data_IF_573578202256
#
_entry.id   IF_573578202256
#
_cell.length_a   1.000
_cell.length_b   1.000
_cell.length_c   1.000
_cell.angle_alpha   90.00
_cell.angle_beta   90.00
_cell.angle_gamma   90.00
#
_symmetry.space_group_name_H-M   'P 1'
#
loop_
_entity.id
_entity.type
_entity.pdbx_description
1 polymer ?
#
# COMPACT_ATOMS: atom_id res chain seq x y z
N UNK A 1 7.65 -17.57 2.70
CA UNK A 1 5.94 -17.26 3.32
C UNK A 1 5.52 -18.69 3.08
N UNK A 2 4.59 -18.61 4.69
CA UNK A 2 3.59 -20.22 4.85
C UNK A 2 2.31 -20.25 4.47
N UNK A 3 1.77 -21.40 3.58
CA UNK A 3 0.54 -21.26 3.24
C UNK A 3 -0.39 -20.51 3.57
N UNK A 4 -0.78 -20.19 5.11
CA UNK A 4 -1.38 -19.38 6.00
C UNK A 4 -1.13 -17.88 5.93
N UNK A 5 0.10 -17.75 5.47
CA UNK A 5 0.23 -16.29 5.35
C UNK A 5 0.12 -16.34 3.86
N UNK A 6 0.06 -16.84 3.20
CA UNK A 6 -0.31 -16.63 1.63
C UNK A 6 -1.70 -16.33 1.46
N UNK A 7 -2.40 -17.14 1.81
CA UNK A 7 -4.08 -17.12 1.71
C UNK A 7 -4.40 -15.81 2.66
N UNK A 8 -3.58 -15.42 4.08
CA UNK A 8 -3.79 -14.21 4.10
C UNK A 8 -3.45 -12.90 3.42
N UNK A 9 -2.48 -13.01 2.75
CA UNK A 9 -1.92 -11.91 1.95
C UNK A 9 -2.79 -11.74 0.63
N UNK A 10 -2.97 -13.03 -0.14
CA UNK A 10 -3.95 -13.31 -1.02
C UNK A 10 -5.91 -12.54 -0.83
N UNK A 11 -5.82 -12.69 0.41
CA UNK A 11 -7.23 -12.17 1.56
C UNK A 11 -6.96 -10.95 1.03
N UNK A 12 -6.40 -9.94 2.24
CA UNK A 12 -6.06 -8.67 2.09
C UNK A 12 -5.81 -7.90 0.29
N UNK A 13 -5.22 -8.73 -0.26
CA UNK A 13 -5.01 -8.28 -1.33
C UNK A 13 -5.89 -8.43 -2.48
N UNK A 14 -6.85 -9.11 -2.54
CA UNK A 14 -8.43 -9.52 -3.38
C UNK A 14 -9.53 -8.36 -2.56
N UNK A 15 -8.72 -8.26 -0.97
CA UNK A 15 -10.15 -7.34 -1.02
C UNK A 15 -9.96 -5.64 -0.68
N UNK A 16 -8.56 -5.51 -0.77
CA UNK A 16 -7.95 -4.28 -2.18
C UNK A 16 -9.26 -3.67 -3.18
N UNK A 17 -9.13 -4.77 -4.05
CA UNK A 17 -9.71 -4.69 -5.61
C UNK A 17 -11.17 -4.59 -5.12
N UNK A 18 -11.85 -5.30 -4.17
CA UNK A 18 -13.17 -5.59 -4.17
C UNK A 18 -14.10 -3.91 -3.19
N UNK A 19 -12.90 -3.37 -1.99
CA UNK A 19 -13.10 -1.88 -1.69
C UNK A 19 -12.74 -0.77 -3.16
N UNK A 20 -12.22 -1.34 -4.02
CA UNK A 20 -12.31 0.09 -5.67
C UNK A 20 -13.30 -0.44 -6.02
N UNK A 21 -13.76 -1.96 -6.02
CA UNK A 21 -14.78 -1.82 -7.17
C UNK A 21 -16.18 -1.07 -6.39
N UNK A 22 -16.45 -1.48 -5.58
CA UNK A 22 -17.49 -0.77 -4.49
C UNK A 22 -17.82 0.52 -4.27
N UNK A 23 -16.46 1.40 -3.65
CA UNK A 23 -16.12 2.70 -4.23
C UNK A 23 -16.43 2.96 -5.57
N UNK A 24 -15.85 2.57 -6.61
CA UNK A 24 -16.77 3.30 -8.08
C UNK A 24 -17.63 3.13 -8.06
N UNK A 25 -18.98 1.72 -8.22
CA UNK A 25 -19.98 1.87 -8.15
C UNK A 25 -21.25 2.31 -7.14
N UNK A 26 -20.66 2.78 -5.89
CA UNK A 26 -20.82 4.09 -5.00
C UNK A 26 -20.93 4.97 -5.32
N UNK A 27 -20.05 5.63 -6.11
CA UNK A 27 -20.14 6.67 -6.77
C UNK A 27 -20.30 6.95 -7.90
N UNK A 28 -21.07 6.21 -8.50
CA UNK A 28 -21.93 6.27 -9.82
C UNK A 28 -23.06 5.80 -9.60
N UNK A 29 -23.69 5.60 -8.67
CA UNK A 29 -24.30 5.88 -7.95
C UNK A 29 -25.67 6.87 -7.85
N UNK A 30 -24.11 8.04 -7.16
CA UNK A 30 -24.62 9.45 -6.44
C UNK A 30 -24.57 9.97 -8.02
N UNK A 31 -24.28 9.63 -8.99
CA UNK A 31 -24.34 10.69 -10.15
C UNK A 31 -23.23 11.82 -10.35
N UNK A 32 -21.95 11.33 -9.51
CA UNK A 32 -20.89 12.47 -9.51
C UNK A 32 -19.91 11.57 -10.41
N UNK A 33 -19.48 11.62 -11.47
CA UNK A 33 -18.79 11.67 -12.54
C UNK A 33 -17.49 12.22 -12.11
N UNK A 34 -16.70 12.35 -11.20
CA UNK A 34 -15.52 12.65 -11.08
C UNK A 34 -14.45 12.44 -12.64
N UNK A 35 -14.00 13.17 -13.99
CA UNK A 35 -13.56 12.84 -14.93
C UNK A 35 -12.16 12.50 -15.15
N UNK A 36 -11.52 11.93 -13.95
CA UNK A 36 -9.93 11.94 -13.93
C UNK A 36 -9.15 10.58 -13.22
N UNK A 37 -10.32 9.57 -12.97
CA UNK A 37 -10.30 8.30 -12.66
C UNK A 37 -9.51 7.94 -11.28
N UNK A 38 -10.17 9.62 -10.35
CA UNK A 38 -9.94 8.99 -8.70
C UNK A 38 -11.43 8.48 -8.58
N UNK A 39 -12.00 7.95 -9.22
CA UNK A 39 -13.59 7.73 -9.01
C UNK A 39 -13.27 6.20 -7.61
N UNK A 40 -12.36 5.44 -7.81
CA UNK A 40 -12.02 4.52 -6.96
C UNK A 40 -11.08 4.74 -5.43
N UNK A 41 -10.20 5.73 -5.70
CA UNK A 41 -9.13 6.41 -4.83
C UNK A 41 -9.85 7.67 -3.49
N UNK A 42 -10.85 8.51 -3.65
CA UNK A 42 -11.66 9.11 -2.80
C UNK A 42 -12.42 8.58 -1.43
N UNK A 43 -12.91 6.63 -1.44
CA UNK A 43 -13.27 6.62 -0.52
C UNK A 43 -12.55 6.06 0.70
N UNK A 44 -11.39 6.22 0.73
CA UNK A 44 -10.44 6.05 2.06
C UNK A 44 -9.86 4.81 2.19
N UNK A 45 -10.75 3.58 2.07
CA UNK A 45 -10.39 2.55 2.59
C UNK A 45 -10.01 1.31 2.10
N UNK A 46 -9.67 1.69 0.99
CA UNK A 46 -9.08 0.43 0.36
C UNK A 46 -8.00 -0.86 0.55
N UNK A 47 -6.90 0.16 1.38
CA UNK A 47 -5.63 -0.89 2.49
C UNK A 47 -6.05 -0.98 3.63
N UNK A 48 -7.05 -0.67 3.75
CA UNK A 48 -7.70 -1.28 5.04
C UNK A 48 -7.81 -2.66 5.92
N UNK A 49 -7.79 -3.24 4.28
CA UNK A 49 -7.90 -4.94 5.00
C UNK A 49 -5.91 -5.27 4.91
N UNK A 50 -5.60 -4.22 4.56
CA UNK A 50 -3.61 -4.80 4.83
C UNK A 50 -3.40 -4.24 6.05
N UNK A 51 -3.89 -3.09 6.53
CA UNK A 51 -3.60 -2.56 7.86
C UNK A 51 -4.42 -3.71 9.09
N UNK A 52 -5.36 -4.55 8.70
CA UNK A 52 -5.81 -4.87 9.56
C UNK A 52 -5.18 -6.73 9.53
N UNK A 53 -4.15 -6.74 8.34
CA UNK A 53 -3.60 -7.94 8.37
C UNK A 53 -2.18 -7.54 9.05
N UNK A 54 -1.62 -6.65 9.35
CA UNK A 54 -0.35 -6.32 9.69
C UNK A 54 -0.85 -6.25 11.39
N UNK A 55 -1.80 -5.41 11.77
CA UNK A 55 -2.15 -5.38 12.98
C UNK A 55 -2.68 -6.74 13.70
N UNK A 56 -3.14 -7.95 12.92
CA UNK A 56 -3.02 -9.36 13.14
C UNK A 56 -1.42 -9.54 13.69
N UNK A 57 -0.97 -9.64 12.51
CA UNK A 57 0.76 -9.90 12.79
C UNK A 57 0.91 -9.31 14.30
N UNK A 58 0.77 -8.32 14.67
CA UNK A 58 1.15 -7.32 15.64
C UNK A 58 0.54 -7.96 16.83
N UNK A 59 -0.29 -8.63 17.21
CA UNK A 59 -1.20 -9.38 18.17
C UNK A 59 -0.91 -10.70 18.09
N UNK A 60 -0.49 -11.18 17.19
CA UNK A 60 -0.11 -12.66 16.94
C UNK A 60 1.32 -12.67 17.67
N UNK A 61 2.04 -11.27 17.87
CA UNK A 61 3.45 -11.63 17.85
C UNK A 61 3.24 -11.16 19.42
N UNK A 62 2.47 -10.73 20.40
CA UNK A 62 2.21 -10.49 21.63
C UNK A 62 1.99 -9.18 22.09
N UNK A 63 1.48 -8.38 21.12
CA UNK A 63 0.85 -7.11 21.41
C UNK A 63 -0.70 -7.40 21.98
N UNK A 64 -0.75 -6.36 23.15
CA UNK A 64 -2.21 -6.59 23.62
C UNK A 64 -3.05 -5.80 22.48
N UNK A 65 -4.21 -6.45 21.98
CA UNK A 65 -5.39 -6.05 21.23
C UNK A 65 -5.67 -4.66 21.54
N UNK A 66 -5.84 -3.86 22.27
CA UNK A 66 -5.39 -2.79 22.90
C UNK A 66 -4.69 -1.53 22.66
N UNK A 67 -3.26 -2.44 22.21
CA UNK A 67 -1.98 -1.17 22.44
C UNK A 67 -2.04 -1.14 20.74
N UNK A 68 -2.64 -2.23 20.07
CA UNK A 68 -2.95 -1.95 17.93
C UNK A 68 -3.98 -1.24 17.89
N UNK A 69 -3.43 0.03 16.97
CA UNK A 69 -4.44 1.10 16.56
C UNK A 69 -3.89 0.68 15.33
N UNK A 70 -5.32 0.81 14.10
CA UNK A 70 -4.76 0.96 12.41
C UNK A 70 -6.33 1.38 11.76
N UNK A 71 -5.77 1.63 10.64
CA UNK A 71 -7.50 2.16 10.09
C UNK A 71 -8.07 1.03 9.68
N UNK A 72 -9.20 0.95 10.12
CA UNK A 72 -9.91 -0.59 10.31
C UNK A 72 -10.96 -0.57 9.24
N UNK A 73 -11.30 -1.59 8.62
CA UNK A 73 -12.62 -1.59 7.37
C UNK A 73 -13.82 -1.61 8.42
N UNK A 74 -14.63 -1.06 7.51
CA UNK A 74 -16.02 -1.12 7.95
C UNK A 74 -16.53 -2.24 8.29
N UNK A 75 -17.00 -2.24 9.63
CA UNK A 75 -17.84 -3.65 10.06
C UNK A 75 -16.12 -4.00 11.17
N UNK A 76 -15.13 -4.19 11.21
CA UNK A 76 -14.48 -4.80 11.95
C UNK A 76 -14.52 -4.67 13.59
N UNK A 77 -14.75 -5.46 14.39
CA UNK A 77 -15.15 -5.85 15.49
C UNK A 77 -14.23 -5.19 16.32
N UNK A 78 -13.16 -5.01 16.23
CA UNK A 78 -11.89 -3.89 16.47
C UNK A 78 -11.78 -2.72 16.68
N UNK A 79 -12.71 -1.94 15.44
CA UNK A 79 -12.97 -0.91 15.37
C UNK A 79 -13.39 0.30 16.60
N UNK A 80 -12.85 0.88 16.89
CA UNK A 80 -13.68 1.73 17.88
C UNK A 80 -13.91 3.22 17.42
N UNK A 81 -14.64 3.89 17.82
CA UNK A 81 -15.11 4.95 17.41
C UNK A 81 -14.30 6.28 17.88
N UNK A 82 -13.23 6.36 18.10
CA UNK A 82 -11.99 7.57 18.66
C UNK A 82 -11.35 7.32 18.38
N UNK A 83 -10.62 6.46 17.52
CA UNK A 83 -9.29 5.96 17.54
C UNK A 83 -8.44 6.90 16.42
N UNK A 84 -9.23 7.93 15.82
CA UNK A 84 -7.85 8.54 14.83
C UNK A 84 -7.15 8.73 15.83
N UNK A 85 -7.18 10.01 16.56
CA UNK A 85 -6.17 10.02 17.81
C UNK A 85 -5.17 9.17 18.06
N UNK A 86 -5.03 7.98 17.81
CA UNK A 86 -3.99 6.95 18.42
C UNK A 86 -2.93 6.39 16.73
N UNK A 87 -3.44 6.51 16.19
CA UNK A 87 -2.77 6.55 14.87
C UNK A 87 -2.40 7.29 13.93
N UNK A 88 -3.18 8.92 15.22
CA UNK A 88 -2.58 10.26 14.39
C UNK A 88 -1.18 11.30 15.28
N UNK A 89 -0.14 10.86 14.85
CA UNK A 89 1.20 11.48 15.80
C UNK A 89 1.39 13.01 15.39
N UNK A 90 1.95 13.57 16.25
CA UNK A 90 2.69 14.84 16.19
C UNK A 90 3.52 14.50 14.56
N UNK A 91 3.93 15.54 14.04
CA UNK A 91 4.92 15.70 13.16
C UNK A 91 5.65 16.93 13.19
N UNK A 92 6.91 17.03 11.90
CA UNK A 92 7.60 18.46 12.52
C UNK A 92 7.00 19.25 11.85
N UNK A 93 7.29 18.97 10.16
CA UNK A 93 6.92 20.03 9.11
C UNK A 93 5.35 20.45 9.02
N UNK A 94 4.28 19.45 9.46
CA UNK A 94 2.73 19.92 9.55
C UNK A 94 2.67 18.96 11.36
N UNK A 95 1.14 19.88 11.56
CA UNK A 95 0.43 19.76 12.69
C UNK A 95 0.36 18.25 13.16
N UNK A 96 -0.08 17.08 12.53
CA UNK A 96 -0.14 16.04 12.48
C UNK A 96 -0.24 15.19 11.44
N UNK A 97 0.19 13.56 11.63
CA UNK A 97 -0.05 12.85 10.61
C UNK A 97 -0.60 11.77 11.13
N UNK A 98 -1.83 11.24 10.33
CA UNK A 98 -2.07 9.68 10.37
C UNK A 98 -1.39 8.73 9.49
N UNK A 99 -1.13 7.57 10.39
CA UNK A 99 -0.46 6.73 10.23
C UNK A 99 -1.45 5.09 9.96
N UNK A 100 -1.68 4.30 9.00
CA UNK A 100 -2.18 3.16 8.63
C UNK A 100 -2.14 1.89 9.70
N UNK A 101 -1.17 1.73 10.51
CA UNK A 101 -0.72 1.16 11.71
C UNK A 101 -0.37 2.00 13.04
N UNK A 102 -0.10 1.64 14.01
CA UNK A 102 0.46 2.48 15.05
C UNK A 102 0.44 0.97 16.26
N UNK A 103 1.18 0.99 16.92
CA UNK A 103 1.31 -0.34 17.89
C UNK A 103 2.24 0.78 19.08
N UNK A 104 1.12 0.49 20.10
CA UNK A 104 2.16 1.14 21.75
C UNK A 104 2.98 0.22 22.30
N UNK A 105 3.94 0.48 22.86
CA UNK A 105 4.22 -0.56 23.81
C UNK A 105 3.85 -0.17 25.45
N UNK A 106 4.10 -1.37 26.45
CA UNK A 106 4.08 -0.90 27.49
C UNK A 106 4.18 0.26 28.61
N UNK A 107 4.79 1.38 28.27
CA UNK A 107 4.90 2.59 28.46
C UNK A 107 3.88 3.71 27.99
N UNK A 108 2.98 3.13 26.79
CA UNK A 108 2.35 3.86 26.10
C UNK A 108 2.98 5.18 25.35
N UNK A 109 4.43 4.14 24.62
CA UNK A 109 4.94 5.17 23.60
C UNK A 109 4.75 4.27 22.20
N UNK A 110 4.91 4.39 21.27
CA UNK A 110 4.91 4.16 19.64
C UNK A 110 5.84 3.36 19.57
N UNK A 111 6.23 1.73 19.73
CA UNK A 111 7.00 1.29 19.01
C UNK A 111 6.87 0.34 17.89
N UNK A 112 5.96 0.33 16.97
CA UNK A 112 5.36 -0.02 15.37
C UNK A 112 5.11 1.51 14.94
N UNK A 113 5.64 2.07 13.90
CA UNK A 113 4.95 2.96 12.89
C UNK A 113 4.46 2.21 11.55
N UNK A 114 3.59 2.00 10.82
CA UNK A 114 3.28 1.92 9.17
C UNK A 114 2.76 2.75 8.58
N UNK A 115 3.18 2.91 7.17
CA UNK A 115 2.28 3.20 6.36
C UNK A 115 2.15 2.75 4.96
N UNK A 116 1.20 3.01 4.37
CA UNK A 116 0.51 1.82 3.21
C UNK A 116 0.49 2.95 2.09
N UNK A 117 0.83 2.65 1.26
CA UNK A 117 0.44 3.40 0.33
C UNK A 117 0.46 1.86 -1.11
N UNK A 118 -0.82 2.87 -2.21
CA UNK A 118 -1.04 1.95 -3.48
C UNK A 118 -1.09 3.04 -4.70
N UNK A 119 -0.87 2.64 -5.76
CA UNK A 119 -0.72 2.92 -6.87
C UNK A 119 -1.72 1.84 -8.41
N UNK A 120 -2.54 2.50 -8.67
CA UNK A 120 -3.54 1.98 -9.58
C UNK A 120 -3.44 2.95 -10.45
N UNK A 121 -3.76 2.85 -12.12
CA UNK A 121 -4.31 4.23 -12.68
C UNK A 121 -3.09 5.46 -12.43
N UNK A 122 -2.81 5.75 -13.85
CA UNK A 122 -2.40 6.85 -13.66
C UNK A 122 -0.57 6.92 -12.98
N UNK A 123 0.09 6.06 -13.71
CA UNK A 123 1.62 6.23 -13.07
C UNK A 123 2.26 7.07 -13.05
N UNK A 124 2.76 7.88 -14.56
CA UNK A 124 3.80 8.72 -14.89
C UNK A 124 3.39 10.35 -13.95
N UNK A 125 2.10 10.35 -13.59
CA UNK A 125 2.25 11.70 -12.92
C UNK A 125 2.33 11.34 -11.04
N UNK A 126 2.26 9.69 -11.32
CA UNK A 126 2.21 9.86 -9.66
C UNK A 126 3.53 8.97 -8.84
N UNK A 127 4.30 8.44 -9.50
CA UNK A 127 5.51 7.62 -9.31
C UNK A 127 6.08 8.63 -9.01
N UNK A 128 6.19 9.75 -8.93
CA UNK A 128 7.40 10.53 -8.69
C UNK A 128 7.16 11.47 -6.72
N UNK A 129 5.36 11.72 -7.10
CA UNK A 129 5.18 11.96 -6.76
C UNK A 129 4.73 11.24 -4.77
N UNK A 130 4.56 9.68 -5.35
CA UNK A 130 4.93 8.94 -4.18
C UNK A 130 6.44 8.55 -3.89
N UNK A 131 7.48 8.82 -4.27
CA UNK A 131 8.44 8.91 -3.84
C UNK A 131 9.10 9.72 -3.06
N UNK A 132 8.31 11.09 -3.40
CA UNK A 132 8.35 12.25 -2.84
C UNK A 132 7.10 12.51 -0.93
N UNK A 133 6.09 11.47 -1.28
CA UNK A 133 5.82 11.54 -0.29
C UNK A 133 6.24 10.58 0.86
N UNK A 134 7.11 9.44 0.57
CA UNK A 134 7.59 8.55 1.46
C UNK A 134 8.91 9.07 2.02
N UNK A 135 9.74 9.69 0.85
CA UNK A 135 10.85 10.45 1.79
C UNK A 135 10.16 11.11 2.43
N UNK A 136 9.66 12.21 1.98
CA UNK A 136 9.11 13.71 2.95
C UNK A 136 8.04 12.30 4.32
N UNK A 137 7.44 11.76 4.42
CA UNK A 137 7.52 11.12 5.41
C UNK A 137 8.03 10.62 6.87
N UNK A 138 8.83 10.11 5.86
CA UNK A 138 10.47 9.34 6.71
C UNK A 138 10.78 10.66 7.35
N UNK A 139 11.39 11.74 6.46
CA UNK A 139 12.43 12.74 7.15
C UNK A 139 11.21 13.47 8.47
N UNK A 140 9.50 13.73 8.21
CA UNK A 140 9.13 14.78 9.24
C UNK A 140 8.38 13.69 10.46
N UNK A 141 8.42 12.62 10.08
CA UNK A 141 8.74 11.76 11.46
C UNK A 141 10.15 11.71 12.09
N UNK A 142 11.05 10.77 11.37
CA UNK A 142 12.55 10.99 12.45
C UNK A 142 12.65 12.14 12.72
N UNK A 143 12.09 13.41 12.36
CA UNK A 143 12.63 15.13 12.56
C UNK A 143 11.41 15.37 14.15
N UNK A 144 10.23 14.42 14.08
CA UNK A 144 9.62 14.70 14.89
C UNK A 144 9.91 13.75 16.16
N UNK A 145 10.95 12.63 16.15
CA UNK A 145 11.46 11.75 17.57
C UNK A 145 12.16 12.76 17.56
N UNK A 146 13.67 13.19 16.82
CA UNK A 146 14.34 13.84 17.37
C UNK A 146 14.64 15.11 18.52
N UNK A 147 13.34 15.75 18.24
CA UNK A 147 12.72 16.76 19.07
C UNK A 147 11.80 16.49 20.13
N UNK A 148 11.61 15.12 19.90
CA UNK A 148 10.76 14.65 21.67
C UNK A 148 9.28 14.79 21.10
N UNK A 149 8.98 14.93 20.17
CA UNK A 149 7.10 15.17 19.59
C UNK A 149 6.28 13.92 19.88
N UNK A 150 6.95 12.87 19.07
CA UNK A 150 6.74 11.74 19.37
C UNK A 150 7.82 11.04 20.44
N UNK A 151 7.22 10.28 21.16
CA UNK A 151 8.01 9.54 22.24
C UNK A 151 8.70 8.17 21.69
N UNK A 152 9.64 7.70 22.04
CA UNK A 152 10.28 6.16 21.92
C UNK A 152 10.58 5.84 20.88
N UNK A 153 11.40 4.97 20.24
CA UNK A 153 12.22 4.46 19.37
C UNK A 153 11.41 3.05 18.12
N UNK A 154 10.20 3.70 17.47
CA UNK A 154 9.47 2.94 16.76
C UNK A 154 10.39 2.30 15.72
N UNK A 155 10.04 0.80 15.50
CA UNK A 155 10.31 0.22 13.93
C UNK A 155 9.17 0.76 13.05
N UNK A 156 9.98 1.11 12.11
CA UNK A 156 9.18 2.29 11.24
C UNK A 156 9.10 0.99 10.02
N UNK A 157 7.93 1.28 9.27
CA UNK A 157 7.67 0.02 8.20
C UNK A 157 7.22 0.99 6.93
N UNK A 158 7.04 0.57 5.87
CA UNK A 158 6.67 1.24 4.63
C UNK A 158 5.85 0.37 3.51
N UNK A 159 4.84 0.09 3.16
CA UNK A 159 4.15 -0.95 2.03
C UNK A 159 3.56 -0.14 0.96
N UNK A 160 4.51 -0.95 -0.05
CA UNK A 160 3.76 0.21 -1.30
C UNK A 160 2.89 -1.07 -2.38
N UNK A 161 2.10 -1.29 -2.68
CA UNK A 161 1.53 -2.01 -3.38
C UNK A 161 1.23 -1.39 -5.11
N UNK A 162 1.52 -1.67 -5.71
CA UNK A 162 0.94 -1.68 -7.32
C UNK A 162 0.64 -2.28 -7.87
N UNK A 163 -0.69 -1.88 -8.44
CA UNK A 163 -1.41 -2.28 -9.92
C UNK A 163 -0.22 -3.62 -10.95
N UNK A 164 -0.71 -4.69 -11.11
CA UNK A 164 0.07 -5.87 -12.20
C UNK A 164 -0.90 -5.03 -13.37
N UNK A 165 -0.12 -4.53 -14.50
CA UNK A 165 -1.07 -4.26 -15.92
C UNK A 165 0.15 -4.00 -16.14
N UNK A 166 -0.32 -4.14 -17.82
CA UNK A 166 0.60 -3.55 -19.26
C UNK A 166 1.01 -2.36 -19.18
N UNK A 167 0.96 -1.46 -18.55
CA UNK A 167 1.50 0.09 -17.94
C UNK A 167 2.32 0.09 -17.33
N UNK A 168 1.69 -0.33 -15.96
CA UNK A 168 2.77 -0.66 -14.88
C UNK A 168 4.25 -1.73 -15.38
N UNK A 169 4.38 -2.54 -16.05
CA UNK A 169 4.83 -3.30 -16.99
C UNK A 169 6.12 -2.41 -17.57
N UNK A 170 4.86 -1.65 -18.67
CA UNK A 170 5.86 -1.01 -19.64
C UNK A 170 7.09 0.10 -19.23
N UNK A 171 7.72 0.43 -19.95
CA UNK A 171 9.17 0.67 -19.71
C UNK A 171 8.85 2.62 -20.38
N UNK A 172 8.67 3.35 -19.46
CA UNK A 172 8.29 5.00 -19.76
C UNK A 172 9.75 5.48 -20.07
N UNK A 173 10.31 5.26 -21.12
CA UNK A 173 12.29 6.00 -21.71
C UNK A 173 12.05 7.17 -21.48
N UNK A 174 12.35 7.32 -19.84
CA UNK A 174 13.19 8.46 -19.57
C UNK A 174 14.23 9.59 -20.61
N UNK A 175 13.72 10.88 -21.05
CA UNK A 175 14.97 11.21 -21.68
C UNK A 175 15.66 12.24 -20.58
N UNK A 176 17.03 11.92 -20.83
CA UNK A 176 18.29 12.08 -20.29
C UNK A 176 17.85 14.11 -20.21
N UNK A 177 18.59 14.36 -19.06
CA UNK A 177 18.76 15.91 -18.86
C UNK A 177 19.75 16.56 -20.24
N UNK A 178 19.71 17.84 -20.71
CA UNK A 178 20.46 18.14 -21.58
C UNK A 178 22.04 18.34 -21.37
N UNK A 179 22.15 18.59 -20.14
CA UNK A 179 23.51 18.62 -19.30
C UNK A 179 24.14 17.86 -18.85
N UNK A 180 23.31 16.82 -18.33
CA UNK A 180 24.16 15.59 -17.99
C UNK A 180 23.12 14.01 -18.04
N UNK A 181 23.66 13.04 -18.09
CA UNK A 181 23.26 11.86 -18.01
C UNK A 181 22.52 11.19 -17.11
N UNK A 182 21.51 10.77 -17.14
CA UNK A 182 20.50 10.13 -16.01
C UNK A 182 21.71 8.60 -15.06
N UNK A 183 20.86 8.55 -14.04
CA UNK A 183 21.51 7.13 -13.26
C UNK A 183 21.57 5.82 -14.16
N UNK A 184 21.81 5.56 -14.86
CA UNK A 184 22.04 4.13 -15.55
C UNK A 184 21.51 2.82 -14.69
N UNK A 185 20.62 3.14 -13.35
CA UNK A 185 19.86 1.80 -13.17
C UNK A 185 18.07 2.58 -13.59
N UNK A 186 18.42 3.41 -14.12
CA UNK A 186 17.04 3.92 -14.73
C UNK A 186 16.99 4.00 -16.48
N UNK A 187 17.92 3.02 -16.90
CA UNK A 187 18.00 3.16 -18.21
C UNK A 187 16.73 2.06 -18.86
N UNK A 188 16.45 0.93 -18.04
CA UNK A 188 15.44 0.03 -18.35
C UNK A 188 14.54 -0.16 -17.69
N UNK A 189 13.93 0.76 -16.72
CA UNK A 189 12.69 1.28 -15.95
C UNK A 189 11.21 1.05 -15.94
N UNK A 190 10.86 0.02 -15.44
CA UNK A 190 8.83 -0.15 -15.49
C UNK A 190 8.58 0.59 -14.36
N UNK A 191 7.45 0.69 -14.42
CA UNK A 191 6.84 1.44 -13.00
C UNK A 191 7.29 0.42 -11.66
N UNK A 192 7.11 -1.08 -11.68
CA UNK A 192 6.93 -1.98 -11.24
C UNK A 192 8.20 -1.82 -9.98
N UNK A 193 9.65 -1.73 -11.60
CA UNK A 193 10.79 -1.79 -11.19
C UNK A 193 11.70 -0.30 -10.21
N UNK A 194 10.65 0.49 -10.34
CA UNK A 194 10.92 1.81 -10.34
C UNK A 194 10.45 1.80 -8.39
N UNK A 195 9.10 1.23 -8.18
CA UNK A 195 8.49 0.72 -6.71
C UNK A 195 9.24 -0.22 -5.90
N UNK A 196 10.01 -0.80 -6.63
CA UNK A 196 11.15 -1.77 -6.06
C UNK A 196 11.94 -1.03 -5.74
N UNK A 197 12.53 0.10 -6.82
CA UNK A 197 14.12 0.54 -5.90
C UNK A 197 13.81 1.51 -5.09
N UNK A 198 12.74 2.19 -5.17
CA UNK A 198 12.28 3.10 -4.46
C UNK A 198 12.28 2.33 -2.78
N UNK A 199 11.55 1.52 -2.87
CA UNK A 199 11.41 0.59 -1.36
C UNK A 199 13.00 -0.12 -1.02
N UNK A 200 13.54 -0.46 -1.79
CA UNK A 200 15.29 -0.86 -1.65
C UNK A 200 15.71 0.27 -1.10
N UNK A 201 15.98 1.75 -1.74
CA UNK A 201 16.53 2.34 -1.31
C UNK A 201 16.19 3.31 0.23
N UNK A 202 14.80 3.01 0.12
CA UNK A 202 13.79 3.74 1.52
C UNK A 202 14.83 2.97 2.42
N UNK A 203 15.04 1.29 2.76
CA UNK A 203 15.70 0.78 3.78
C UNK A 203 17.17 0.44 3.59
N UNK A 204 17.86 0.91 2.49
CA UNK A 204 19.36 1.60 2.55
C UNK A 204 19.52 2.83 2.73
N UNK A 205 18.57 3.53 2.69
CA UNK A 205 18.96 5.00 3.19
C UNK A 205 18.57 5.40 4.89
N UNK A 206 17.96 4.45 5.76
CA UNK A 206 17.34 4.24 6.67
C UNK A 206 16.00 5.18 7.13
N UNK A 207 15.39 5.24 5.72
CA UNK A 207 14.31 6.15 6.10
C UNK A 207 13.20 5.42 6.51
N UNK A 208 13.11 3.96 6.23
CA UNK A 208 12.97 2.80 7.10
C UNK A 208 13.11 1.72 7.45
N UNK A 209 12.52 1.52 8.49
CA UNK A 209 13.40 -0.17 9.17
C UNK A 209 13.19 -1.12 8.17
N UNK A 210 12.08 -1.65 7.62
CA UNK A 210 11.63 -2.56 6.58
C UNK A 210 10.56 -1.47 5.35
N UNK A 211 10.40 -2.35 4.64
CA UNK A 211 9.82 -2.55 3.29
C UNK A 211 9.00 -3.12 2.65
N UNK A 212 7.32 -3.38 2.13
CA UNK A 212 6.71 -4.46 1.38
C UNK A 212 6.87 -4.15 0.42
N UNK A 213 7.06 -4.50 -0.96
CA UNK A 213 6.83 -4.16 -2.26
C UNK A 213 6.23 -5.25 -2.85
N UNK A 214 4.76 -4.67 -3.06
CA UNK A 214 3.77 -5.83 -3.91
C UNK A 214 3.46 -5.64 -5.01
N UNK A 215 3.09 -6.56 -5.75
CA UNK A 215 2.10 -6.03 -7.28
C UNK A 215 0.82 -7.31 -6.95
N UNK A 216 0.01 -6.83 -7.34
CA UNK A 216 -1.22 -7.35 -7.42
C UNK A 216 -2.70 -7.25 -9.01
N UNK A 217 -2.85 -8.09 -9.17
CA UNK A 217 -3.48 -7.36 -10.76
C UNK A 217 -5.35 -7.77 -10.19
N UNK A 218 -6.29 -6.98 -11.20
CA UNK A 218 -7.13 -6.65 -10.65
C UNK A 218 -8.51 -8.14 -10.84
N UNK A 219 -8.65 -8.57 -9.98
CA UNK A 219 -10.27 -9.32 -10.46
C UNK A 219 -10.85 -8.95 -11.71
N UNK A 220 -11.57 -7.94 -11.64
CA UNK A 220 -11.87 -7.45 -12.69
C UNK A 220 -11.65 -5.83 -13.25
N UNK A 221 -12.82 -5.42 -13.96
CA UNK A 221 -12.72 -4.58 -14.62
C UNK A 221 -14.39 -3.68 -14.53
N UNK A 222 -14.18 -2.47 -13.52
CA UNK A 222 -15.99 -1.96 -13.27
C UNK A 222 -16.43 -0.83 -14.36
N UNK A 223 -16.19 -1.39 -15.79
CA UNK A 223 -15.90 -0.41 -16.45
C UNK A 223 -14.92 0.88 -16.43
N UNK A 224 -14.18 0.98 -15.85
CA UNK A 224 -13.34 2.32 -15.52
C UNK A 224 -12.46 2.39 -16.86
N UNK A 225 -12.10 4.15 -16.83
CA UNK A 225 -11.21 4.54 -18.12
C UNK A 225 -10.08 4.42 -17.62
N UNK A 226 -9.45 3.15 -16.51
CA UNK A 226 -8.35 2.99 -16.40
C UNK A 226 -7.79 1.86 -17.00
N UNK A 227 -8.15 0.97 -17.05
CA UNK A 227 -7.99 -0.40 -17.87
C UNK A 227 -7.33 -0.18 -19.30
N UNK A 228 -6.17 -0.81 -19.59
CA UNK A 228 -5.50 -0.10 -21.04
C UNK A 228 -6.34 -0.65 -22.18
N UNK A 229 -6.59 -1.76 -21.94
CA UNK A 229 -7.70 -2.44 -23.29
C UNK A 229 -8.96 -1.85 -23.26
N UNK A 230 -9.70 -0.85 -22.31
CA UNK A 230 -10.71 -0.34 -22.29
C UNK A 230 -9.98 1.22 -22.71
N UNK A 231 -8.93 1.74 -22.37
CA UNK A 231 -8.31 2.99 -23.07
C UNK A 231 -8.13 2.98 -24.39
N UNK A 232 -7.37 1.83 -25.18
CA UNK A 232 -7.28 1.95 -25.86
C UNK A 232 -8.35 1.81 -26.96
N UNK A 233 -9.73 1.24 -26.63
CA UNK A 233 -10.36 0.54 -27.50
C UNK A 233 -11.54 1.92 -27.28
N UNK A 234 -11.36 2.91 -26.14
CA UNK A 234 -11.94 4.10 -26.25
C UNK A 234 -11.18 5.00 -27.42
N UNK A 235 -9.72 5.20 -28.18
CA UNK A 235 -9.43 5.54 -28.15
C UNK A 235 -9.54 5.17 -29.69
N UNK A 236 -9.33 3.85 -30.05
CA UNK A 236 -9.92 3.17 -31.58
C UNK A 236 -10.97 3.78 -31.71
N UNK A 237 -12.13 3.35 -30.99
CA UNK A 237 -13.64 4.03 -31.15
C UNK A 237 -13.70 5.72 -31.68
N UNK A 238 -13.30 6.67 -30.86
CA UNK A 238 -12.97 8.01 -30.96
C UNK A 238 -12.28 8.38 -32.69
N UNK A 239 -11.00 7.70 -33.01
CA UNK A 239 -10.70 7.68 -34.01
C UNK A 239 -11.06 7.38 -35.41
N UNK A 240 -11.80 5.93 -35.49
CA UNK A 240 -12.98 5.06 -36.12
C UNK A 240 -14.07 6.58 -36.62
N UNK A 241 -14.48 6.90 -35.51
CA UNK A 241 -15.90 8.08 -35.04
C UNK A 241 -15.47 9.32 -36.22
N UNK A 242 -13.67 9.86 -35.92
CA UNK A 242 -13.63 11.07 -36.68
C UNK A 242 -13.15 10.78 -38.09
N UNK A 243 -12.86 9.09 -38.25
CA UNK A 243 -12.64 9.24 -40.20
C UNK A 243 -13.50 8.55 -40.89
N UNK A 244 -14.45 8.23 -40.61
CA UNK A 244 -15.86 7.72 -40.84
C UNK A 244 -15.57 6.13 -41.00
N UNK A 245 -15.03 5.56 -39.91
CA UNK A 245 -14.48 3.73 -40.81
C UNK A 245 -15.77 3.31 -39.49
N UNK A 246 -15.72 1.71 -40.17
CA UNK A 246 -16.76 1.46 -38.92
C UNK A 246 -15.58 0.96 -37.91
N UNK A 247 -17.12 0.30 -36.98
CA UNK A 247 -16.72 0.27 -34.95
C UNK A 247 -16.07 -0.52 -35.11
N UNK A 248 -14.52 -0.48 -34.38
CA UNK A 248 -13.58 -1.57 -34.53
C UNK A 248 -14.22 -2.61 -33.89
N UNK A 249 -13.43 -3.55 -33.40
CA UNK A 249 -14.10 -4.75 -33.23
C UNK A 249 -13.43 -4.68 -31.83
N UNK A 250 -14.38 -5.29 -30.66
CA UNK A 250 -13.91 -4.99 -29.26
C UNK A 250 -12.85 -5.83 -29.17
N UNK A 251 -11.46 -5.03 -28.47
CA UNK A 251 -10.75 -5.73 -28.43
C UNK A 251 -10.70 -6.97 -27.12
N UNK A 252 -10.27 -7.92 -26.96
CA UNK A 252 -10.36 -9.48 -25.79
C UNK A 252 -9.46 -8.98 -24.59
N UNK A 253 -10.23 -8.49 -23.51
CA UNK A 253 -9.46 -8.72 -22.47
C UNK A 253 -10.19 -9.61 -21.32
N UNK A 254 -9.59 -9.90 -20.12
CA UNK A 254 -9.58 -10.66 -19.37
C UNK A 254 -9.04 -10.46 -18.28
N UNK A 255 -9.56 -10.53 -16.73
CA UNK A 255 -8.92 -10.39 -15.42
C UNK A 255 -8.83 -11.68 -14.72
N UNK A 256 -7.93 -12.01 -13.91
CA UNK A 256 -7.53 -12.92 -13.22
C UNK A 256 -6.64 -12.04 -12.22
N UNK A 257 -7.33 -12.83 -11.20
CA UNK A 257 -6.57 -11.89 -9.69
C UNK A 257 -5.59 -13.25 -9.52
N UNK A 258 -3.97 -12.23 -9.32
CA UNK A 258 -2.91 -12.75 -8.99
C UNK A 258 -1.98 -11.50 -8.26
N UNK A 259 -0.88 -11.85 -7.87
CA UNK A 259 -0.23 -11.39 -6.97
C UNK A 259 1.61 -11.64 -6.80
N UNK A 260 2.27 -10.93 -6.84
CA UNK A 260 4.01 -11.39 -6.50
C UNK A 260 4.54 -10.43 -5.63
N UNK A 261 5.29 -10.72 -4.82
CA UNK A 261 6.33 -10.23 -4.42
C UNK A 261 7.44 -9.53 -5.38
N UNK A 262 7.65 -8.34 -5.07
CA UNK A 262 8.66 -7.46 -5.68
C UNK A 262 10.38 -8.10 -5.62
N UNK A 263 10.26 -8.02 -4.37
CA UNK A 263 12.13 -8.47 -4.06
C UNK A 263 11.59 -9.36 -2.92
N UNK A 264 12.40 -10.61 -2.35
CA UNK A 264 12.64 -10.95 -1.44
C UNK A 264 13.35 -10.41 0.10
N UNK A 265 14.19 -9.16 -0.26
CA UNK A 265 14.01 -8.63 0.82
C UNK A 265 13.60 -7.15 0.94
N UNK A 266 12.59 -7.10 0.44
CA UNK A 266 11.39 -6.28 0.83
C UNK A 266 10.05 -6.92 0.56
N UNK A 267 9.97 -7.75 1.01
CA UNK A 267 9.00 -9.29 0.88
C UNK A 267 8.19 -9.41 1.92
N UNK A 268 6.65 -9.36 2.44
CA UNK A 268 6.05 -9.60 3.88
C UNK A 268 6.39 -10.40 4.75
N UNK A 269 7.29 -11.32 4.54
CA UNK A 269 7.90 -12.51 5.13
C UNK A 269 9.20 -11.70 6.33
N UNK A 270 10.36 -11.20 5.48
CA UNK A 270 11.35 -10.36 6.05
C UNK A 270 10.28 -8.73 6.72
N UNK A 271 9.54 -8.30 6.43
CA UNK A 271 8.75 -7.36 7.20
C UNK A 271 8.29 -7.59 8.21
N UNK A 272 7.14 -8.96 8.05
CA UNK A 272 6.68 -9.05 9.61
C UNK A 272 7.61 -9.83 10.45
N UNK A 273 8.68 -10.34 9.75
CA UNK A 273 10.12 -10.83 10.98
C UNK A 273 10.13 -10.19 11.94
N UNK A 274 10.94 -8.94 10.87
CA UNK A 274 11.46 -7.75 11.39
C UNK A 274 10.18 -6.97 12.62
N UNK A 275 9.51 -6.89 12.18
CA UNK A 275 7.97 -6.13 12.93
C UNK A 275 8.06 -7.02 13.87
N UNK A 276 7.76 -8.48 14.04
CA UNK A 276 7.61 -9.20 15.16
C UNK A 276 8.69 -9.21 16.24
N UNK A 277 10.05 -9.46 15.68
CA UNK A 277 10.84 -9.09 16.52
C UNK A 277 11.33 -7.55 17.71
N UNK A 278 10.58 -6.85 16.93
CA UNK A 278 9.93 -5.44 17.55
C UNK A 278 8.98 -5.55 18.76
N UNK A 279 8.40 -6.17 18.24
CA UNK A 279 7.10 -6.32 19.19
C UNK A 279 7.06 -7.40 20.24
N UNK A 280 7.65 -8.16 19.63
CA UNK A 280 8.12 -9.38 21.29
C UNK A 280 9.29 -8.67 22.08
N UNK A 281 10.30 -7.82 21.67
CA UNK A 281 11.17 -6.70 22.65
C UNK A 281 10.18 -5.69 23.22
N UNK A 282 9.13 -4.89 22.71
CA UNK A 282 8.20 -4.39 23.51
C UNK A 282 6.95 -5.80 24.65
N UNK A 283 7.38 -6.22 24.47
CA UNK A 283 6.18 -7.58 24.94
C UNK A 283 6.61 -8.56 25.36
N UNK A 284 7.99 -8.65 26.17
CA UNK A 284 8.74 -9.61 26.50
C UNK A 284 7.70 -10.93 27.09
N UNK A 285 6.71 -10.74 28.16
CA UNK A 285 5.61 -11.60 28.73
C UNK A 285 4.15 -11.75 27.65
N UNK A 286 4.30 -11.62 26.75
CA UNK A 286 3.15 -11.44 25.52
C UNK A 286 2.53 -12.80 26.02
N UNK A 287 1.53 -13.08 25.54
CA UNK A 287 0.59 -15.08 25.40
C UNK A 287 1.55 -15.96 24.41
N UNK A 288 2.80 -15.50 23.59
CA UNK A 288 3.20 -16.38 22.82
C UNK A 288 4.71 -16.96 23.27
N UNK A 289 5.10 -17.28 24.52
CA UNK A 289 6.18 -18.03 24.65
C UNK A 289 6.10 -19.50 24.06
N UNK A 290 5.21 -20.15 23.43
CA UNK A 290 5.19 -21.31 22.67
C UNK A 290 4.76 -21.58 21.44
N UNK A 291 6.01 -21.53 20.58
CA UNK A 291 5.70 -21.57 19.60
C UNK A 291 4.69 -22.35 18.33
N UNK A 292 3.82 -22.73 19.31
CA UNK A 292 2.89 -23.62 18.36
C UNK A 292 1.59 -23.41 17.68
N UNK A 293 0.67 -22.14 18.12
CA UNK A 293 -0.19 -21.52 17.55
C UNK A 293 -0.14 -20.26 17.01
N UNK A 294 0.47 -19.80 16.21
CA UNK A 294 0.65 -19.02 15.36
C UNK A 294 0.04 -19.50 13.63
N UNK A 295 -1.17 -18.65 13.39
CA UNK A 295 -1.97 -18.44 12.24
C UNK A 295 -3.25 -19.40 11.92
N UNK A 296 -4.23 -18.97 13.66
CA UNK A 296 -5.51 -18.90 13.04
C UNK A 296 -5.60 -17.83 13.15
N UNK A 297 -6.48 -16.75 12.51
CA UNK A 297 -6.86 -15.21 12.41
C UNK A 297 -8.32 -16.00 12.65
N UNK A 298 -8.67 -15.31 13.93
CA UNK A 298 -10.30 -15.36 14.43
C UNK A 298 -10.66 -14.86 13.42
N UNK A 299 -12.08 -16.02 12.89
CA UNK A 299 -13.42 -15.76 12.61
C UNK A 299 -13.22 -16.14 10.94
N UNK A 300 -13.62 -17.36 10.27
CA UNK A 300 -14.60 -17.09 9.31
C UNK A 300 -15.77 -16.70 9.78
#
# INVERSE_FOLDING_TARGET
MTPDQHEAVTTALFAFWTARSDAAAAQQAKGNVDVGGRSGVTAGGHMDQIARLLAGVAVAAGAPAEAVYYKAPTGDPNKRDKIAHRYTLPSYFRPTKSYDVVVYDTLGEPCVIVELKSQSGSYSNNANNRAEEAIGNAVDLQRALDEGLVPGDPWTGYVFLIEDDDISRASGGAKDSAAFPRDPIFADWTYQSRVRLLCQRLVEDEHYVAAWAVTTSRPECAGEKICPVILQQARLDKEAAKKGWPTPERLPHEHRFDWSEMSQDTGFVQFTASMTARIRAAYPQGPGATAAEQLALPGA
#
